data_IF_913636321011
#
_entry.id   IF_913636321011
#
_cell.length_a   1.000
_cell.length_b   1.000
_cell.length_c   1.000
_cell.angle_alpha   90.00
_cell.angle_beta   90.00
_cell.angle_gamma   90.00
#
_symmetry.space_group_name_H-M   'P 1'
#
loop_
_entity.id
_entity.type
_entity.pdbx_description
1 polymer ?
#
# COMPACT_ATOMS: atom_id res chain seq x y z
N UNK A 1 11.63 -31.62 1.25
CA UNK A 1 12.11 -30.64 2.07
C UNK A 1 11.36 -29.35 1.56
N UNK A 2 10.56 -28.68 2.29
CA UNK A 2 10.51 -27.09 0.89
C UNK A 2 11.88 -26.00 1.53
N UNK A 3 11.54 -25.22 0.23
CA UNK A 3 12.75 -24.52 -0.16
C UNK A 3 12.26 -23.34 0.27
N UNK A 4 12.55 -22.81 1.81
CA UNK A 4 12.23 -21.93 2.23
C UNK A 4 13.32 -20.49 2.49
N UNK A 5 14.14 -20.26 1.62
CA UNK A 5 15.04 -19.43 1.07
C UNK A 5 15.64 -19.86 -0.16
N UNK A 6 15.76 -18.69 -0.97
CA UNK A 6 16.09 -18.41 -2.07
C UNK A 6 17.50 -17.19 -2.29
N UNK A 7 18.39 -17.58 -2.77
CA UNK A 7 19.34 -16.34 -2.86
C UNK A 7 20.26 -16.18 -4.38
N UNK A 8 20.22 -15.49 -4.69
CA UNK A 8 20.56 -15.17 -6.29
C UNK A 8 21.66 -13.95 -6.00
N UNK A 9 23.01 -13.79 -6.35
CA UNK A 9 23.82 -13.51 -6.41
C UNK A 9 24.36 -13.10 -7.89
N UNK A 10 24.90 -11.49 -7.95
CA UNK A 10 25.07 -10.64 -9.01
C UNK A 10 26.97 -10.75 -9.08
N UNK A 11 27.27 -11.20 -10.26
CA UNK A 11 28.67 -10.18 -10.30
C UNK A 11 28.49 -8.62 -10.56
N UNK A 12 29.04 -7.56 -9.78
CA UNK A 12 29.13 -6.31 -9.81
C UNK A 12 30.26 -5.63 -9.78
N UNK A 13 30.48 -4.68 -10.85
CA UNK A 13 31.26 -3.96 -10.77
C UNK A 13 31.33 -2.60 -9.97
N UNK A 14 30.31 -2.22 -8.88
CA UNK A 14 30.27 -1.02 -8.51
C UNK A 14 30.61 -1.83 -7.07
N UNK A 15 30.90 -0.99 -6.29
CA UNK A 15 31.24 -1.25 -4.72
C UNK A 15 30.21 -1.06 -3.65
N UNK A 16 28.90 -0.23 -4.20
CA UNK A 16 27.96 0.66 -3.41
C UNK A 16 26.64 -1.04 -4.12
N UNK A 17 27.10 -1.30 -5.13
CA UNK A 17 25.70 -2.35 -5.69
C UNK A 17 25.22 -3.23 -5.23
N UNK A 18 24.27 -3.73 -4.55
CA UNK A 18 23.95 -5.00 -4.45
C UNK A 18 24.19 -6.29 -5.35
N UNK A 19 24.47 -6.92 -4.33
CA UNK A 19 25.27 -8.24 -4.43
C UNK A 19 24.69 -9.21 -4.39
N UNK A 20 23.64 -9.16 -3.83
CA UNK A 20 22.64 -10.19 -3.81
C UNK A 20 20.98 -9.94 -3.53
N UNK A 21 20.19 -10.52 -4.00
CA UNK A 21 18.71 -10.72 -3.65
C UNK A 21 18.11 -11.88 -3.16
N UNK A 22 17.81 -11.94 -1.53
CA UNK A 22 17.37 -12.63 -1.21
C UNK A 22 15.71 -13.19 -1.08
N UNK A 23 15.15 -13.96 -1.41
CA UNK A 23 13.68 -14.76 -1.13
C UNK A 23 13.63 -15.33 0.02
N UNK A 24 12.98 -15.13 1.26
CA UNK A 24 12.69 -15.74 2.39
C UNK A 24 11.04 -16.21 2.35
N UNK A 25 10.75 -17.43 2.86
CA UNK A 25 9.90 -17.87 3.36
C UNK A 25 10.13 -18.06 4.99
N UNK A 26 9.31 -17.70 6.02
CA UNK A 26 9.92 -17.29 7.16
C UNK A 26 8.53 -18.58 8.32
N UNK A 27 7.86 -19.56 7.38
CA UNK A 27 7.06 -20.02 7.94
C UNK A 27 5.70 -19.47 8.87
N UNK A 28 4.70 -19.62 8.14
CA UNK A 28 3.70 -18.62 9.40
C UNK A 28 2.85 -20.04 10.17
N UNK A 29 2.51 -19.15 11.41
CA UNK A 29 1.62 -19.82 12.33
C UNK A 29 0.51 -20.27 11.64
N UNK A 30 -0.59 -21.24 11.61
CA UNK A 30 -1.40 -21.87 10.90
C UNK A 30 -2.60 -20.68 10.82
N UNK A 31 -3.35 -20.23 9.97
CA UNK A 31 -3.60 -18.78 9.40
C UNK A 31 -3.46 -17.76 9.39
N UNK A 32 -1.95 -17.26 9.23
CA UNK A 32 -0.67 -16.67 8.98
C UNK A 32 -1.37 -16.43 7.40
N UNK A 33 -1.46 -15.37 6.62
CA UNK A 33 -1.30 -15.31 5.31
C UNK A 33 1.01 -15.16 4.49
N UNK A 34 0.52 -16.37 3.45
CA UNK A 34 1.65 -16.59 3.13
C UNK A 34 2.40 -15.16 2.67
N UNK A 35 3.39 -15.20 3.10
CA UNK A 35 4.24 -13.57 2.39
C UNK A 35 6.00 -13.99 2.44
N UNK A 36 6.69 -13.14 1.48
CA UNK A 36 7.87 -13.52 1.51
C UNK A 36 8.74 -12.15 1.50
N UNK A 37 10.01 -12.12 2.18
CA UNK A 37 10.88 -10.69 2.38
C UNK A 37 11.88 -11.67 1.25
N UNK A 38 11.98 -10.13 0.74
CA UNK A 38 12.98 -9.65 -0.25
C UNK A 38 14.11 -8.67 0.57
N UNK A 39 15.68 -9.34 0.17
CA UNK A 39 16.89 -8.46 0.94
C UNK A 39 17.26 -8.18 -0.24
N UNK A 40 17.87 -7.07 -0.48
CA UNK A 40 19.59 -6.64 -0.89
C UNK A 40 20.02 -6.25 -0.34
N UNK A 41 21.60 -6.54 -0.28
CA UNK A 41 22.39 -6.49 0.10
C UNK A 41 24.09 -7.04 -0.53
N UNK A 42 25.44 -6.21 0.39
CA UNK A 42 26.33 -5.84 -0.33
C UNK A 42 27.39 -6.82 0.54
N UNK A 43 26.85 -7.27 2.31
CA UNK A 43 27.00 -8.29 3.06
C UNK A 43 26.59 -9.86 3.02
N UNK A 44 27.45 -10.70 3.56
CA UNK A 44 26.69 -11.48 3.80
C UNK A 44 25.06 -11.67 4.95
N UNK A 45 24.59 -12.53 3.97
CA UNK A 45 23.32 -12.63 5.20
C UNK A 45 23.12 -12.35 7.04
N UNK A 46 24.08 -13.47 6.98
CA UNK A 46 24.00 -13.63 8.75
C UNK A 46 24.53 -12.37 9.25
N UNK A 47 25.52 -11.57 7.98
CA UNK A 47 25.74 -10.34 8.90
C UNK A 47 24.34 -9.24 9.31
N UNK A 48 23.65 -9.59 8.15
CA UNK A 48 22.21 -8.59 7.94
C UNK A 48 21.17 -8.86 9.53
N UNK A 49 20.89 -10.38 9.20
CA UNK A 49 20.23 -10.87 10.18
C UNK A 49 20.51 -10.80 11.86
N UNK A 50 21.83 -10.87 12.08
CA UNK A 50 22.98 -10.28 13.07
C UNK A 50 22.42 -8.99 13.79
N UNK A 51 22.76 -7.55 12.99
CA UNK A 51 22.83 -6.63 13.21
C UNK A 51 21.46 -5.94 13.07
N UNK A 52 19.91 -6.80 13.71
CA UNK A 52 18.83 -6.35 14.13
C UNK A 52 18.37 -5.41 13.05
N UNK A 53 18.83 -4.70 11.72
CA UNK A 53 18.25 -3.54 10.98
C UNK A 53 17.29 -4.17 9.73
N UNK A 54 16.79 -3.21 9.57
CA UNK A 54 15.70 -3.34 8.84
C UNK A 54 16.61 -4.23 7.47
N UNK A 55 16.09 -5.04 6.94
CA UNK A 55 16.51 -6.61 6.32
C UNK A 55 16.31 -5.66 4.59
N UNK A 56 15.97 -4.85 4.29
CA UNK A 56 15.76 -4.38 3.08
C UNK A 56 17.36 -3.63 2.42
N UNK A 57 17.97 -3.12 3.58
CA UNK A 57 19.46 -2.66 2.75
C UNK A 57 20.39 -2.79 4.50
N UNK A 58 21.33 -2.90 3.83
CA UNK A 58 22.50 -2.84 4.52
C UNK A 58 23.68 -1.77 3.99
N UNK A 59 23.73 -1.13 5.28
CA UNK A 59 24.91 -0.20 5.20
C UNK A 59 24.79 0.65 4.57
N UNK A 60 25.15 1.69 4.61
CA UNK A 60 25.00 3.57 2.97
C UNK A 60 23.81 3.72 2.16
N UNK A 61 22.59 2.66 2.27
CA UNK A 61 21.65 2.83 1.82
C UNK A 61 20.65 2.66 3.26
N UNK A 62 19.97 3.67 2.42
CA UNK A 62 18.40 4.15 3.28
C UNK A 62 17.59 3.16 3.76
N UNK A 63 17.77 2.42 4.58
CA UNK A 63 16.20 1.80 5.04
C UNK A 63 14.98 2.00 4.34
N UNK A 64 13.90 0.90 3.79
CA UNK A 64 12.57 1.95 3.93
C UNK A 64 12.21 2.54 4.82
N UNK A 65 12.71 2.11 6.01
CA UNK A 65 12.14 3.61 7.26
C UNK A 65 12.96 4.50 7.14
N UNK A 66 14.01 4.56 6.87
CA UNK A 66 14.55 5.89 6.53
C UNK A 66 14.26 6.97 5.39
N UNK A 67 14.09 6.07 4.21
CA UNK A 67 12.80 6.61 3.02
C UNK A 67 11.70 7.08 3.14
N UNK A 68 11.10 6.24 4.49
CA UNK A 68 9.47 6.80 4.64
C UNK A 68 9.92 7.95 5.78
N UNK A 69 10.49 7.55 6.56
CA UNK A 69 11.09 8.97 7.52
C UNK A 69 10.98 10.09 6.50
N UNK A 70 12.11 10.22 5.84
CA UNK A 70 12.35 11.16 5.04
C UNK A 70 11.63 11.83 3.87
N UNK A 71 10.50 10.81 3.42
CA UNK A 71 9.41 11.58 2.72
C UNK A 71 8.33 11.81 3.53
N UNK A 72 8.45 11.40 5.20
CA UNK A 72 7.09 11.54 5.65
C UNK A 72 7.22 12.77 6.88
N UNK A 73 8.61 13.05 6.98
CA UNK A 73 8.80 13.83 7.95
C UNK A 73 8.17 13.89 9.51
N UNK A 74 8.21 12.81 9.61
CA UNK A 74 7.52 12.02 11.18
C UNK A 74 8.06 12.02 12.18
N UNK A 75 7.81 12.06 13.43
CA UNK A 75 8.54 12.10 14.90
C UNK A 75 8.11 10.57 15.05
N UNK A 76 9.13 9.69 15.84
CA UNK A 76 9.19 8.45 15.78
C UNK A 76 8.40 8.20 17.42
N UNK A 77 7.24 7.72 16.64
CA UNK A 77 5.96 7.44 18.30
C UNK A 77 5.03 6.47 17.68
N UNK A 78 4.87 5.93 16.02
CA UNK A 78 3.57 5.27 15.87
C UNK A 78 4.80 4.12 14.78
N UNK A 79 4.22 2.66 14.50
CA UNK A 79 4.99 2.13 13.48
C UNK A 79 4.33 2.65 12.03
N UNK A 80 5.09 2.95 11.50
CA UNK A 80 5.04 3.07 9.69
C UNK A 80 4.14 2.21 9.36
N UNK A 81 2.92 2.78 8.68
CA UNK A 81 2.44 1.79 8.23
C UNK A 81 3.10 1.12 6.28
N UNK A 82 2.98 -0.47 6.59
CA UNK A 82 3.46 -0.60 5.38
C UNK A 82 2.66 -0.61 3.69
N UNK A 83 1.85 0.14 3.94
CA UNK A 83 0.77 0.24 2.55
C UNK A 83 1.07 1.51 1.61
N UNK A 84 3.07 1.79 1.49
CA UNK A 84 3.30 3.00 1.00
C UNK A 84 3.09 2.98 -0.15
N UNK A 85 2.36 1.68 -0.84
CA UNK A 85 2.09 1.93 -2.49
C UNK A 85 0.88 2.36 -2.65
N UNK A 86 0.11 2.71 -1.62
CA UNK A 86 -1.37 3.00 -2.21
C UNK A 86 -1.23 4.34 -2.06
N UNK A 87 0.14 5.39 -2.22
CA UNK A 87 -0.10 6.74 -2.25
C UNK A 87 0.70 6.76 -3.88
N UNK A 88 -0.11 7.60 -4.39
CA UNK A 88 0.59 8.19 -5.86
C UNK A 88 2.09 8.92 -5.71
N UNK A 89 2.14 9.62 -4.77
CA UNK A 89 3.72 10.06 -4.49
C UNK A 89 4.68 9.06 -4.42
N UNK A 90 4.45 8.54 -3.01
CA UNK A 90 5.18 7.17 -2.59
C UNK A 90 5.49 6.54 -4.09
N UNK A 91 4.59 5.77 -4.99
CA UNK A 91 4.80 4.98 -6.35
C UNK A 91 5.27 5.81 -6.96
N UNK A 92 5.56 7.04 -7.26
CA UNK A 92 6.36 8.12 -8.26
C UNK A 92 7.78 7.77 -7.77
N UNK A 93 8.32 7.52 -6.68
CA UNK A 93 9.58 8.02 -6.09
C UNK A 93 10.30 6.54 -5.88
N UNK A 94 9.12 5.13 -5.44
CA UNK A 94 9.47 4.08 -5.88
C UNK A 94 9.94 3.40 -7.14
N UNK A 95 9.28 3.89 -8.35
CA UNK A 95 9.58 4.01 -9.61
C UNK A 95 11.05 4.60 -10.02
N UNK A 96 11.27 5.53 -9.60
CA UNK A 96 12.45 5.99 -9.46
C UNK A 96 13.39 5.73 -9.23
N UNK A 97 13.81 5.25 -7.84
CA UNK A 97 14.24 4.56 -7.07
C UNK A 97 14.80 3.39 -7.58
N UNK A 98 13.67 2.23 -7.89
CA UNK A 98 13.38 1.21 -9.49
C UNK A 98 14.49 1.63 -10.64
N UNK A 99 14.03 2.45 -11.02
CA UNK A 99 14.80 2.82 -12.30
C UNK A 99 16.10 3.06 -12.16
N UNK A 100 16.47 3.75 -10.61
CA UNK A 100 17.96 3.97 -10.68
C UNK A 100 19.03 2.66 -10.08
N UNK A 101 18.18 1.87 -9.24
CA UNK A 101 18.75 0.30 -9.57
C UNK A 101 19.00 0.14 -10.58
N UNK A 102 17.73 -0.57 -11.36
CA UNK A 102 18.23 -1.17 -12.70
C UNK A 102 19.05 -0.10 -13.58
N UNK A 103 19.64 0.78 -13.99
CA UNK A 103 20.49 1.43 -14.83
C UNK A 103 21.86 1.47 -13.59
N UNK A 104 21.87 1.05 -12.68
CA UNK A 104 22.94 0.50 -11.81
C UNK A 104 23.21 -0.76 -12.72
N UNK A 105 22.70 -1.33 -12.34
CA UNK A 105 22.67 -3.05 -12.65
C UNK A 105 22.72 -3.23 -13.73
N UNK A 106 22.37 -2.40 -15.17
CA UNK A 106 22.32 -2.91 -16.27
C UNK A 106 23.03 -2.09 -17.29
N UNK A 107 23.96 -1.38 -17.51
CA UNK A 107 23.84 0.03 -17.89
C UNK A 107 23.96 0.35 -18.81
N UNK A 108 23.92 -0.98 -19.96
CA UNK A 108 23.55 -1.63 -21.01
C UNK A 108 22.44 -0.40 -21.83
N UNK A 109 21.34 -0.80 -20.95
CA UNK A 109 19.72 -0.15 -20.90
C UNK A 109 19.37 0.56 -20.26
N UNK A 110 20.40 1.27 -20.05
CA UNK A 110 19.88 2.73 -18.86
C UNK A 110 19.45 3.47 -19.28
N UNK A 111 19.51 4.21 -20.61
CA UNK A 111 18.58 4.79 -21.49
C UNK A 111 17.04 4.45 -21.30
N UNK A 112 16.79 3.07 -21.26
CA UNK A 112 15.57 2.29 -21.92
C UNK A 112 14.97 2.40 -20.67
N UNK A 113 15.59 2.04 -19.16
CA UNK A 113 14.77 2.19 -18.06
C UNK A 113 14.58 3.65 -18.08
N UNK A 114 15.38 4.67 -17.90
CA UNK A 114 15.19 5.78 -17.81
C UNK A 114 14.45 6.58 -18.61
N UNK A 115 13.91 5.75 -19.65
CA UNK A 115 12.87 6.49 -20.69
C UNK A 115 11.56 5.69 -20.02
N UNK A 116 11.48 4.48 -19.91
CA UNK A 116 10.53 3.75 -19.09
C UNK A 116 9.65 4.77 -18.11
N UNK A 117 10.78 4.69 -16.96
CA UNK A 117 10.12 4.98 -15.55
C UNK A 117 9.58 6.29 -16.03
N UNK A 118 10.19 6.98 -16.82
CA UNK A 118 10.04 9.10 -17.20
C UNK A 118 8.51 8.89 -17.50
N UNK A 119 7.89 8.19 -18.39
CA UNK A 119 6.46 7.77 -19.19
C UNK A 119 5.92 7.20 -18.27
N UNK A 120 6.06 6.22 -17.46
CA UNK A 120 5.33 5.15 -16.56
C UNK A 120 5.11 6.86 -15.07
N UNK A 121 6.09 7.79 -14.71
CA UNK A 121 5.52 8.60 -13.63
C UNK A 121 5.04 9.85 -14.14
N UNK A 122 5.03 10.12 -15.77
CA UNK A 122 3.87 11.13 -16.04
C UNK A 122 2.56 10.52 -16.35
N UNK A 123 1.92 9.36 -16.21
CA UNK A 123 0.86 8.54 -15.79
C UNK A 123 0.57 8.74 -14.65
N UNK A 124 1.16 8.05 -13.38
CA UNK A 124 1.07 8.72 -12.26
C UNK A 124 0.79 9.65 -11.89
N UNK A 125 1.51 10.77 -12.13
CA UNK A 125 1.30 12.24 -11.96
C UNK A 125 0.08 12.57 -12.72
N UNK A 126 -0.41 12.27 -14.23
CA UNK A 126 -1.58 12.89 -14.41
C UNK A 126 -2.62 12.16 -13.44
N UNK A 127 -2.81 10.98 -12.85
CA UNK A 127 -3.62 10.35 -11.72
C UNK A 127 -3.78 10.73 -10.56
N UNK A 128 -2.53 11.31 -10.15
CA UNK A 128 -2.18 12.01 -8.63
C UNK A 128 -3.26 13.30 -8.84
N UNK A 129 -3.06 14.26 -9.68
CA UNK A 129 -4.02 14.93 -10.08
C UNK A 129 -5.18 15.26 -10.27
N UNK A 130 -5.52 14.01 -10.67
CA UNK A 130 -7.12 13.75 -10.87
C UNK A 130 -7.77 12.99 -9.57
N UNK A 131 -6.96 12.77 -8.61
CA UNK A 131 -6.76 12.35 -7.10
C UNK A 131 -7.06 13.36 -6.44
N UNK A 132 -6.36 14.49 -6.89
CA UNK A 132 -6.13 15.92 -6.08
C UNK A 132 -7.72 16.81 -6.41
N UNK A 133 -7.91 16.78 -7.56
CA UNK A 133 -9.48 17.36 -8.43
C UNK A 133 -10.75 16.84 -7.84
N UNK A 134 -10.29 15.48 -7.34
CA UNK A 134 -11.63 14.83 -6.92
C UNK A 134 -12.18 15.53 -5.85
N UNK A 135 -10.67 15.00 -4.67
CA UNK A 135 -11.33 15.48 -3.49
C UNK A 135 -11.37 17.11 -3.38
N UNK A 136 -10.55 18.21 -3.89
CA UNK A 136 -11.15 19.49 -4.52
C UNK A 136 -12.51 19.82 -4.16
N UNK A 137 -12.87 18.59 -5.25
CA UNK A 137 -13.78 19.53 -5.54
C UNK A 137 -15.82 18.77 -4.59
N UNK A 138 -15.20 17.42 -3.88
CA UNK A 138 -15.84 16.82 -3.06
C UNK A 138 -16.83 17.35 -2.26
N UNK A 139 -17.98 16.93 -1.78
CA UNK A 139 -18.55 17.70 -1.14
C UNK A 139 -18.21 16.91 0.23
N UNK A 140 -17.83 16.01 0.42
CA UNK A 140 -17.41 15.48 1.94
C UNK A 140 -15.78 15.04 1.99
N UNK A 141 -14.80 15.71 2.53
CA UNK A 141 -13.55 15.50 3.25
C UNK A 141 -13.53 14.10 4.06
N UNK A 142 -14.40 13.14 4.04
CA UNK A 142 -14.05 12.31 5.35
C UNK A 142 -14.88 10.82 4.47
N UNK A 143 -13.79 9.48 4.74
CA UNK A 143 -13.96 8.57 3.95
C UNK A 143 -14.38 7.21 5.67
N UNK A 144 -15.07 5.83 5.57
CA UNK A 144 -15.70 5.33 6.61
C UNK A 144 -15.34 3.83 6.12
N UNK A 145 -14.69 3.24 6.48
CA UNK A 145 -14.55 1.85 6.17
C UNK A 145 -15.00 1.07 7.41
N UNK A 146 -15.88 0.12 7.24
CA UNK A 146 -16.21 -0.62 7.76
C UNK A 146 -15.24 -1.87 7.37
N UNK A 147 -14.31 -1.94 7.59
CA UNK A 147 -12.80 -3.20 6.77
C UNK A 147 -11.84 -2.43 7.96
N UNK A 148 -10.57 -3.12 7.54
CA UNK A 148 -9.44 -2.70 7.34
C UNK A 148 -9.06 -1.28 6.81
N UNK A 149 -8.21 -1.08 7.54
CA UNK A 149 -7.41 0.41 6.88
C UNK A 149 -6.56 0.61 6.22
N UNK A 150 -5.83 0.12 4.94
CA UNK A 150 -4.37 0.37 4.51
C UNK A 150 -4.19 1.59 3.31
N UNK A 151 -5.35 2.43 3.66
CA UNK A 151 -5.04 3.70 2.65
C UNK A 151 -4.61 5.11 3.30
N UNK A 152 -3.69 4.85 4.81
CA UNK A 152 -3.58 5.93 5.67
C UNK A 152 -2.51 6.71 4.54
N UNK A 153 -1.72 6.51 3.89
CA UNK A 153 -0.87 7.29 2.82
C UNK A 153 -1.75 8.16 2.04
N UNK A 154 -2.99 7.49 1.29
CA UNK A 154 -3.43 7.76 0.06
C UNK A 154 -4.52 8.75 1.00
N UNK A 155 -4.99 8.90 1.92
CA UNK A 155 -5.89 9.98 2.62
C UNK A 155 -5.14 11.08 3.62
N UNK A 156 -3.42 11.02 3.77
CA UNK A 156 -2.90 11.86 4.00
C UNK A 156 -2.44 12.65 2.78
N UNK A 157 -2.38 12.03 1.57
CA UNK A 157 -1.73 12.97 0.73
C UNK A 157 -2.73 13.85 -0.23
N UNK A 158 -4.20 13.56 0.16
CA UNK A 158 -4.74 14.61 -0.25
C UNK A 158 -5.93 15.38 0.73
N UNK A 159 -5.39 15.28 1.88
CA UNK A 159 -6.15 15.75 3.04
C UNK A 159 -7.63 15.39 3.87
N UNK A 160 -7.73 13.99 3.65
CA UNK A 160 -9.04 13.45 4.03
C UNK A 160 -8.78 13.32 5.10
N UNK A 161 -9.85 12.99 5.47
CA UNK A 161 -10.65 12.71 7.26
C UNK A 161 -11.14 10.92 7.03
N UNK A 162 -10.55 10.01 8.19
CA UNK A 162 -11.34 8.44 7.94
C UNK A 162 -11.60 8.52 9.08
N UNK A 163 -12.40 7.23 9.33
CA UNK A 163 -12.93 6.44 10.33
C UNK A 163 -12.50 4.86 10.02
N UNK A 164 -12.46 3.70 10.35
CA UNK A 164 -12.30 2.51 10.23
C UNK A 164 -12.91 2.02 11.04
N UNK A 165 -13.20 0.25 10.82
CA UNK A 165 -13.45 -0.39 12.00
C UNK A 165 -12.58 -1.46 12.59
N UNK A 166 -11.45 -1.12 12.01
CA UNK A 166 -9.68 -1.73 12.45
C UNK A 166 -8.75 -0.76 11.72
N UNK A 167 -7.51 -0.21 12.66
CA UNK A 167 -6.19 0.26 12.47
C UNK A 167 -5.53 -0.53 11.21
N UNK A 168 -4.75 -0.47 10.33
CA UNK A 168 -4.28 -1.03 8.97
C UNK A 168 -3.86 -1.67 8.96
N UNK A 169 -3.38 -3.34 9.10
CA UNK A 169 -3.86 -4.54 8.46
C UNK A 169 -4.03 -5.82 10.25
N UNK A 170 -5.04 -5.47 10.86
CA UNK A 170 -5.31 -5.89 12.17
C UNK A 170 -5.75 -6.97 11.71
N UNK A 171 -5.29 -8.11 12.37
CA UNK A 171 -5.44 -9.54 12.57
C UNK A 171 -7.06 -9.72 12.81
N UNK A 172 -7.94 -8.58 13.17
CA UNK A 172 -9.01 -8.52 13.96
C UNK A 172 -10.37 -8.96 12.72
N UNK A 173 -10.88 -9.74 12.85
CA UNK A 173 -12.25 -10.06 11.69
C UNK A 173 -13.48 -9.62 12.40
N UNK A 174 -13.97 -9.19 13.27
CA UNK A 174 -14.92 -9.05 13.94
C UNK A 174 -15.19 -7.70 15.04
N UNK A 175 -15.43 -6.74 14.50
CA UNK A 175 -16.05 -5.52 15.37
C UNK A 175 -16.56 -5.47 15.81
N UNK A 176 -16.30 -5.05 17.59
CA UNK A 176 -17.22 -4.68 18.62
C UNK A 176 -18.71 -4.05 18.21
N UNK A 177 -19.80 -4.43 19.05
CA UNK A 177 -21.18 -4.00 18.99
C UNK A 177 -21.00 -2.22 19.04
N UNK A 178 -20.19 -1.74 19.85
CA UNK A 178 -19.63 -0.39 20.26
C UNK A 178 -18.93 0.46 19.28
N UNK A 179 -17.93 -0.51 18.33
CA UNK A 179 -17.36 0.11 17.21
C UNK A 179 -18.74 0.24 15.85
N UNK A 180 -18.89 -0.68 15.69
CA UNK A 180 -20.10 -0.66 14.73
C UNK A 180 -21.21 0.52 15.10
N UNK A 181 -21.74 0.35 16.43
CA UNK A 181 -22.73 1.77 16.68
C UNK A 181 -21.69 3.05 16.57
N UNK A 182 -20.77 3.42 17.07
CA UNK A 182 -20.35 4.23 17.10
C UNK A 182 -20.00 4.85 15.27
N UNK A 183 -19.52 3.89 14.23
CA UNK A 183 -19.42 4.29 13.15
C UNK A 183 -20.10 4.48 12.12
N UNK A 184 -21.65 3.53 12.51
CA UNK A 184 -23.27 3.54 12.22
C UNK A 184 -23.35 5.52 12.41
N UNK A 185 -23.51 5.85 13.40
CA UNK A 185 -23.76 7.31 14.48
C UNK A 185 -22.86 8.20 13.21
N UNK A 186 -21.37 7.70 13.12
CA UNK A 186 -20.76 9.02 11.92
C UNK A 186 -20.93 8.97 10.84
N UNK A 187 -21.57 7.65 10.09
CA UNK A 187 -22.27 7.90 8.72
C UNK A 187 -23.41 9.05 9.30
N UNK A 188 -24.31 8.76 9.81
CA UNK A 188 -25.53 9.79 9.98
C UNK A 188 -25.03 11.51 10.42
N UNK A 189 -24.18 11.38 11.36
CA UNK A 189 -23.52 12.98 11.73
C UNK A 189 -23.22 13.37 10.28
N UNK A 190 -22.58 12.63 9.35
CA UNK A 190 -21.47 13.57 8.66
C UNK A 190 -22.06 13.14 7.47
N UNK A 191 -23.34 12.31 7.14
CA UNK A 191 -24.24 12.28 5.96
C UNK A 191 -23.48 11.73 4.91
N UNK A 192 -23.01 10.69 5.03
CA UNK A 192 -21.90 9.63 4.17
C UNK A 192 -23.07 9.59 3.36
N UNK A 193 -22.49 9.15 1.77
CA UNK A 193 -23.38 8.39 0.98
C UNK A 193 -22.93 6.71 0.81
N UNK A 194 -21.81 6.62 1.63
CA UNK A 194 -21.44 5.02 1.45
C UNK A 194 -20.42 4.70 2.52
N UNK A 195 -20.18 3.26 2.73
CA UNK A 195 -19.64 2.84 3.72
C UNK A 195 -18.24 1.86 3.35
N UNK A 196 -17.26 1.97 3.02
CA UNK A 196 -16.12 1.24 2.67
C UNK A 196 -15.47 0.42 2.68
N UNK A 197 -15.29 -0.71 2.32
CA UNK A 197 -14.48 -2.06 2.72
C UNK A 197 -13.09 -1.80 1.47
N UNK A 198 -12.25 -3.02 1.80
CA UNK A 198 -11.58 -3.45 0.88
C UNK A 198 -11.96 -4.73 0.15
N UNK A 199 -10.91 -5.15 -0.73
CA UNK A 199 -11.07 -6.07 -1.24
C UNK A 199 -11.62 -7.52 -0.62
N UNK A 200 -12.18 -8.54 -1.61
CA UNK A 200 -12.42 -9.45 -0.35
C UNK A 200 -14.14 -9.97 -0.96
N UNK A 201 -13.86 -11.38 -0.21
CA UNK A 201 -15.39 -12.11 -0.32
C UNK A 201 -16.87 -11.82 0.92
N UNK A 202 -16.04 -11.03 1.72
CA UNK A 202 -17.04 -10.77 3.27
C UNK A 202 -17.28 -9.17 3.34
N UNK A 203 -18.18 -8.67 3.18
CA UNK A 203 -18.48 -7.26 3.83
C UNK A 203 -19.00 -7.06 4.91
N UNK A 204 -19.18 -8.04 5.66
CA UNK A 204 -20.26 -8.19 6.57
C UNK A 204 -20.43 -7.00 7.64
N UNK A 205 -19.07 -6.63 8.51
CA UNK A 205 -19.28 -5.53 9.24
C UNK A 205 -19.65 -4.23 8.64
N UNK A 206 -19.72 -3.59 7.19
CA UNK A 206 -19.80 -2.74 6.35
C UNK A 206 -21.12 -2.86 6.35
N UNK A 207 -21.69 -3.88 6.20
CA UNK A 207 -23.20 -4.41 5.56
C UNK A 207 -23.99 -4.30 7.15
N UNK A 208 -23.41 -4.14 8.02
CA UNK A 208 -24.27 -4.23 9.93
C UNK A 208 -23.52 -3.15 10.02
N UNK A 209 -22.87 -1.79 9.78
CA UNK A 209 -22.69 -0.24 9.53
C UNK A 209 -23.87 -0.26 9.02
N UNK A 210 -23.89 -0.32 8.01
CA UNK A 210 -25.46 0.84 7.47
C UNK A 210 -26.41 0.54 7.76
N UNK A 211 -27.08 -0.98 8.44
CA UNK A 211 -28.29 -1.29 8.45
C UNK A 211 -28.19 -0.95 10.18
N UNK A 212 -27.10 -0.63 10.67
CA UNK A 212 -27.25 0.38 12.11
C UNK A 212 -27.20 1.88 12.08
N UNK A 213 -27.30 2.40 10.57
CA UNK A 213 -27.80 4.10 10.30
C UNK A 213 -28.92 3.76 10.26
N UNK A 214 -29.61 5.25 10.21
CA UNK A 214 -31.04 6.09 10.54
C UNK A 214 -31.68 5.59 9.39
N UNK A 215 -31.32 5.35 8.21
CA UNK A 215 -31.41 5.54 7.24
C UNK A 215 -31.59 4.49 6.45
N UNK A 216 -30.49 3.69 6.59
CA UNK A 216 -30.05 2.29 5.91
C UNK A 216 -30.29 2.02 4.29
N UNK A 217 -29.84 3.35 3.99
CA UNK A 217 -29.41 3.40 2.22
C UNK A 217 -28.09 3.85 1.74
N UNK A 218 -26.93 3.79 2.72
CA UNK A 218 -25.54 3.65 2.25
C UNK A 218 -25.69 2.68 1.59
N UNK A 219 -24.68 3.57 -0.24
CA UNK A 219 -23.71 2.16 -0.45
C UNK A 219 -22.82 1.48 0.20
N UNK A 220 -22.24 0.09 0.30
CA UNK A 220 -21.25 -0.41 0.40
C UNK A 220 -20.33 -0.55 -1.16
N UNK A 221 -19.33 0.07 -1.01
CA UNK A 221 -18.43 0.47 -2.30
C UNK A 221 -17.11 -0.31 -1.84
N UNK A 222 -16.15 -0.92 -2.78
CA UNK A 222 -14.86 -1.57 -2.59
C UNK A 222 -13.86 -0.73 -3.15
N UNK A 223 -12.56 -0.54 -2.54
CA UNK A 223 -11.32 0.12 -2.48
C UNK A 223 -10.49 -1.14 -2.80
N UNK A 224 -9.84 -1.46 -3.74
CA UNK A 224 -8.80 -2.13 -3.91
C UNK A 224 -7.59 -2.01 -3.10
N UNK A 225 -6.91 -2.83 -2.29
CA UNK A 225 -5.81 -2.25 -1.49
C UNK A 225 -4.78 -3.36 -2.31
N UNK A 226 -4.60 -4.16 -3.35
CA UNK A 226 -4.27 -4.66 -4.35
C UNK A 226 -2.97 -5.95 -2.97
N UNK A 227 -3.30 -5.99 -1.77
CA UNK A 227 -2.77 -7.20 -1.42
C UNK A 227 -3.31 -8.73 -1.37
N UNK A 228 -4.34 -8.46 -2.23
CA UNK A 228 -4.83 -9.87 -2.54
C UNK A 228 -4.60 -10.09 -4.23
N UNK A 229 -4.05 -9.21 -5.12
CA UNK A 229 -3.69 -9.28 -6.65
C UNK A 229 -3.33 -10.79 -6.93
N UNK A 230 -3.76 -11.86 -7.62
CA UNK A 230 -3.17 -12.80 -8.08
C UNK A 230 -2.38 -12.71 -9.37
N UNK A 231 -1.71 -13.91 -9.78
CA UNK A 231 -1.28 -14.08 -10.95
C UNK A 231 -2.50 -14.13 -12.26
N UNK A 232 -3.38 -14.69 -11.85
CA UNK A 232 -4.67 -14.97 -12.75
C UNK A 232 -5.21 -13.17 -13.25
N UNK A 233 -5.10 -12.49 -12.17
CA UNK A 233 -5.45 -11.03 -12.14
C UNK A 233 -4.74 -9.96 -12.99
N UNK A 234 -3.19 -10.21 -12.85
CA UNK A 234 -2.72 -9.75 -13.65
C UNK A 234 -2.63 -10.07 -15.34
N UNK A 235 -2.77 -11.35 -15.36
CA UNK A 235 -3.21 -12.45 -16.79
C UNK A 235 -4.43 -11.64 -17.27
N UNK A 236 -5.11 -11.24 -16.63
CA UNK A 236 -6.85 -10.73 -16.84
C UNK A 236 -6.42 -9.05 -17.15
N UNK A 237 -4.90 -8.26 -17.10
CA UNK A 237 -4.80 -6.75 -17.56
C UNK A 237 -5.37 -6.49 -16.25
N UNK A 238 -5.34 -6.40 -14.44
CA UNK A 238 -4.60 -5.61 -13.48
C UNK A 238 -3.23 -5.22 -13.72
N UNK A 239 -3.39 -3.80 -13.80
CA UNK A 239 -1.90 -3.16 -13.70
C UNK A 239 -2.23 -2.40 -12.27
N UNK A 240 -1.43 -1.97 -11.40
CA UNK A 240 -1.17 -0.91 -10.79
C UNK A 240 -2.16 0.39 -10.96
N UNK A 241 -1.99 0.81 -12.31
CA UNK A 241 -2.74 2.20 -12.53
C UNK A 241 -4.26 2.03 -12.61
N UNK A 242 -4.50 0.54 -13.29
CA UNK A 242 -5.90 0.39 -13.63
C UNK A 242 -6.88 0.11 -12.39
N UNK A 243 -6.02 -0.07 -11.47
CA UNK A 243 -6.64 -0.64 -9.79
C UNK A 243 -6.47 0.94 -9.33
N UNK A 244 -5.71 1.82 -9.48
CA UNK A 244 -5.55 2.89 -8.87
C UNK A 244 -6.90 3.71 -9.73
N UNK A 245 -7.12 3.74 -10.72
CA UNK A 245 -8.17 4.14 -11.64
C UNK A 245 -9.44 3.69 -11.22
N UNK A 246 -9.63 3.01 -10.92
CA UNK A 246 -10.87 1.89 -10.12
C UNK A 246 -11.28 2.82 -9.13
N UNK A 247 -10.21 2.94 -7.91
CA UNK A 247 -10.13 3.41 -7.17
C UNK A 247 -10.57 4.59 -6.44
N UNK A 248 -10.31 5.85 -7.60
CA UNK A 248 -10.22 7.15 -7.70
C UNK A 248 -11.76 6.91 -8.17
N UNK A 249 -12.35 6.23 -9.26
CA UNK A 249 -13.67 6.31 -9.09
C UNK A 249 -14.96 6.07 -8.31
N UNK A 250 -14.27 5.03 -7.35
CA UNK A 250 -14.95 4.57 -5.94
C UNK A 250 -15.04 5.84 -5.06
N UNK A 251 -13.38 6.02 -5.06
CA UNK A 251 -13.48 7.62 -3.99
C UNK A 251 -14.29 8.54 -4.56
N UNK A 252 -14.65 8.87 -5.86
CA UNK A 252 -15.65 10.00 -6.00
C UNK A 252 -17.32 9.76 -6.11
N UNK A 253 -17.23 8.75 -6.03
CA UNK A 253 -18.82 8.22 -5.52
C UNK A 253 -18.73 8.17 -3.71
N UNK A 254 -17.45 8.02 -3.34
CA UNK A 254 -17.73 7.74 -1.55
C UNK A 254 -17.73 9.28 -0.75
N UNK A 255 -17.00 9.99 -2.18
CA UNK A 255 -16.89 11.94 -1.50
C UNK A 255 -18.12 12.54 -2.09
N UNK A 256 -19.18 12.29 -3.39
CA UNK A 256 -19.90 13.16 -3.36
C UNK A 256 -19.80 13.86 -4.43
#
# INVERSE_FOLDING_TARGET
>A
GEIRSVRYQFETTSADAPKYVQFNDHGHEPGEAEHFHIYFGNDGFDALMSAKTNPFFVKDTLSVEDILDELMGHDHGEEADEHVWLSLKNAKTLVGAISNALQEFDPDNKDTYATNAAAYIEKLSALDGAYQSAVDGAAHKTVLFGDRFPFRYLVDDYGLRYYAAFAGCSAETEASFETVSFLAKKVDELGLPCVLTIEGAQHRIAETIVQNTAGKKQKVLTMDSMQSTTSKDVANGATYLSVMEKNLSVLKEALG
#
